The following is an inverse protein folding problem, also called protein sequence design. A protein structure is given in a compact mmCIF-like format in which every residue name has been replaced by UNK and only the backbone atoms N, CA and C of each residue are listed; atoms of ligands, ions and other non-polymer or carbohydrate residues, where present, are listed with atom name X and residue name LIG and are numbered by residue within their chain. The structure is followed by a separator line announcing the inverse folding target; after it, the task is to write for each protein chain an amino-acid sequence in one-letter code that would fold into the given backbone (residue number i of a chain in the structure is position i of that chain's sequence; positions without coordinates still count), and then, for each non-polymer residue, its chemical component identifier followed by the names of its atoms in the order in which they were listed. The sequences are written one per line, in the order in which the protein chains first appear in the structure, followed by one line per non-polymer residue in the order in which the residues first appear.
data_IF_984635231554
#
_entry.id   IF_984635231554
#
_cell.length_a   1.000
_cell.length_b   1.000
_cell.length_c   1.000
_cell.angle_alpha   90.00
_cell.angle_beta   90.00
_cell.angle_gamma   90.00
#
_symmetry.space_group_name_H-M   'P 1'
#
loop_
_entity.id
_entity.type
_entity.pdbx_description
1 polymer ?
#
# COMPACT_ATOMS: atom_id res chain seq x y z
N UNK A 1 -6.59 40.17 16.03
CA UNK A 1 -6.69 38.52 15.96
C UNK A 1 -8.16 38.61 16.15
N UNK A 2 -9.16 38.45 14.78
CA UNK A 2 -10.60 38.28 15.52
C UNK A 2 -10.46 36.66 14.79
N UNK A 3 -10.62 35.54 15.80
CA UNK A 3 -11.02 34.38 15.52
C UNK A 3 -12.36 34.18 15.34
N UNK A 4 -12.51 34.07 13.57
CA UNK A 4 -13.72 33.60 12.83
C UNK A 4 -13.85 32.17 13.40
N UNK A 5 -15.58 32.14 13.76
CA UNK A 5 -16.33 31.07 14.41
C UNK A 5 -15.62 30.33 13.17
N UNK A 6 -15.05 29.14 13.57
CA UNK A 6 -15.36 27.91 12.51
C UNK A 6 -17.15 27.49 12.33
N UNK A 7 -17.35 27.57 11.00
CA UNK A 7 -19.11 27.37 11.13
C UNK A 7 -18.93 25.38 10.81
N UNK A 8 -19.68 24.83 11.72
CA UNK A 8 -19.68 23.51 12.31
C UNK A 8 -20.17 22.45 11.12
N UNK A 9 -20.82 22.89 9.93
CA UNK A 9 -21.35 22.18 8.74
C UNK A 9 -20.60 21.12 8.16
N UNK A 10 -19.45 22.02 7.79
CA UNK A 10 -18.14 21.45 6.43
C UNK A 10 -17.07 20.97 7.36
N UNK A 11 -17.14 21.11 9.41
CA UNK A 11 -16.16 19.86 9.42
C UNK A 11 -16.66 18.34 10.07
N UNK A 12 -18.06 18.23 10.21
CA UNK A 12 -18.66 16.92 9.90
C UNK A 12 -18.57 16.37 8.85
N UNK A 13 -18.66 17.09 7.69
CA UNK A 13 -17.99 15.95 6.16
C UNK A 13 -16.95 15.34 6.10
N UNK A 14 -15.83 16.38 6.84
CA UNK A 14 -14.31 16.16 6.63
C UNK A 14 -14.30 14.61 8.05
N UNK A 15 -15.08 15.01 9.09
CA UNK A 15 -15.10 13.79 9.96
C UNK A 15 -15.32 12.45 9.71
N UNK A 16 -16.73 12.42 9.10
CA UNK A 16 -16.80 11.35 8.17
C UNK A 16 -15.81 10.88 7.04
N UNK A 17 -15.36 11.65 6.26
CA UNK A 17 -14.54 11.37 5.28
C UNK A 17 -13.18 10.85 6.36
N UNK A 18 -12.98 11.03 7.81
CA UNK A 18 -11.90 10.79 8.17
C UNK A 18 -12.42 8.93 9.25
N UNK A 19 -13.47 8.98 8.99
CA UNK A 19 -13.81 7.83 9.48
C UNK A 19 -13.77 6.71 8.50
N UNK A 20 -14.50 6.80 7.57
CA UNK A 20 -14.59 6.54 6.34
C UNK A 20 -12.73 5.53 5.88
N UNK A 21 -12.10 6.58 6.09
CA UNK A 21 -10.59 6.31 5.65
C UNK A 21 -10.15 5.69 6.68
N UNK A 22 -10.31 5.59 7.71
CA UNK A 22 -9.94 4.66 8.81
C UNK A 22 -10.65 3.49 8.76
N UNK A 23 -11.51 3.31 8.73
CA UNK A 23 -12.30 1.79 8.11
C UNK A 23 -11.42 0.97 7.42
N UNK A 24 -11.82 1.30 6.20
CA UNK A 24 -11.20 1.04 4.83
C UNK A 24 -9.50 1.34 5.07
N UNK A 25 -8.57 1.62 6.09
CA UNK A 25 -7.41 1.13 6.35
C UNK A 25 -7.35 -0.10 7.74
N UNK A 26 -8.26 0.10 8.44
CA UNK A 26 -8.34 -0.68 9.40
C UNK A 26 -9.01 -2.02 8.96
N UNK A 27 -9.95 -1.90 7.91
CA UNK A 27 -10.22 -3.56 6.93
C UNK A 27 -9.10 -3.89 6.35
N UNK A 28 -8.21 -3.29 5.63
CA UNK A 28 -7.34 -3.69 5.06
C UNK A 28 -6.00 -4.32 5.57
N UNK A 29 -5.63 -3.59 7.13
CA UNK A 29 -5.06 -4.42 7.69
C UNK A 29 -5.75 -6.26 8.53
N UNK A 30 -7.33 -5.67 8.74
CA UNK A 30 -7.68 -6.95 9.43
C UNK A 30 -7.89 -7.91 8.16
N UNK A 31 -7.98 -7.83 6.66
CA UNK A 31 -8.02 -8.55 5.87
C UNK A 31 -6.73 -9.09 5.93
N UNK A 32 -5.38 -8.17 5.84
CA UNK A 32 -4.25 -8.61 5.83
C UNK A 32 -3.89 -10.03 6.92
N UNK A 33 -3.90 -9.68 8.24
CA UNK A 33 -4.15 -10.60 9.38
C UNK A 33 -5.10 -11.92 9.16
N UNK A 34 -6.09 -11.69 8.75
CA UNK A 34 -6.59 -12.73 8.30
C UNK A 34 -6.59 -13.84 6.58
N UNK A 35 -5.81 -13.48 6.34
CA UNK A 35 -4.98 -14.03 4.97
C UNK A 35 -4.31 -15.16 5.61
N UNK A 36 -3.76 -14.97 6.95
CA UNK A 36 -2.93 -16.13 7.34
C UNK A 36 -3.82 -17.57 7.94
N UNK A 37 -5.01 -16.99 8.23
CA UNK A 37 -5.69 -18.14 9.04
C UNK A 37 -6.95 -18.77 8.00
N UNK A 38 -6.40 -18.55 6.74
CA UNK A 38 -7.35 -19.40 5.90
C UNK A 38 -7.05 -20.81 5.43
N UNK A 39 -6.05 -21.02 6.13
CA UNK A 39 -5.63 -22.57 6.42
C UNK A 39 -6.72 -23.14 6.92
N UNK A 40 -7.65 -23.06 8.05
CA UNK A 40 -8.95 -23.66 8.46
C UNK A 40 -10.06 -24.01 7.63
N UNK A 41 -10.57 -23.35 6.32
CA UNK A 41 -11.31 -23.46 5.82
C UNK A 41 -11.42 -23.62 4.67
N UNK A 42 -10.30 -23.63 3.66
CA UNK A 42 -10.47 -23.94 2.51
C UNK A 42 -11.29 -23.50 1.71
N UNK A 43 -12.34 -21.83 1.56
CA UNK A 43 -11.82 -21.02 0.75
C UNK A 43 -12.35 -19.38 1.20
N UNK A 44 -11.66 -18.57 0.50
CA UNK A 44 -12.08 -17.21 1.14
C UNK A 44 -11.58 -16.14 -0.33
N UNK A 45 -12.23 -16.25 -1.17
CA UNK A 45 -12.45 -15.33 -2.68
C UNK A 45 -12.20 -13.53 -1.55
N UNK A 46 -12.49 -13.74 -0.29
CA UNK A 46 -12.91 -12.14 0.26
C UNK A 46 -11.24 -12.05 0.73
N UNK A 47 -10.05 -12.81 0.37
CA UNK A 47 -8.92 -12.29 0.10
C UNK A 47 -8.64 -11.54 -0.72
N UNK A 48 -9.00 -11.54 -1.81
CA UNK A 48 -8.78 -10.71 -3.31
C UNK A 48 -9.69 -9.58 -3.12
N UNK A 49 -10.41 -9.63 -2.29
CA UNK A 49 -11.73 -8.23 -2.65
C UNK A 49 -11.33 -6.80 -2.76
N UNK A 50 -9.63 -6.20 -2.01
CA UNK A 50 -8.84 -5.28 -2.63
C UNK A 50 -8.25 -5.01 -3.85
N UNK A 51 -8.17 -6.14 -4.46
CA UNK A 51 -7.43 -5.84 -6.04
C UNK A 51 -8.78 -6.21 -7.06
N UNK A 52 -9.84 -6.43 -6.80
CA UNK A 52 -11.00 -6.74 -7.68
C UNK A 52 -11.85 -5.23 -7.92
N UNK A 53 -11.52 -4.32 -6.99
CA UNK A 53 -11.56 -3.01 -7.01
C UNK A 53 -10.19 -1.86 -7.80
N UNK A 54 -9.62 -2.89 -8.19
CA UNK A 54 -8.58 -1.85 -8.87
C UNK A 54 -9.10 -1.99 -10.51
N UNK A 55 -8.99 -1.15 -11.38
CA UNK A 55 -9.24 -0.80 -12.27
C UNK A 55 -8.46 -1.18 -13.07
N UNK A 56 -7.05 -0.43 -12.66
CA UNK A 56 -5.52 -0.13 -13.27
C UNK A 56 -4.80 -1.87 -13.16
N UNK A 57 -4.78 -2.82 -12.53
CA UNK A 57 -4.93 -4.18 -12.69
C UNK A 57 -5.47 -4.76 -13.66
N UNK A 58 -6.76 -4.75 -13.66
CA UNK A 58 -7.68 -4.55 -14.70
C UNK A 58 -7.23 -4.71 -16.16
N UNK A 59 -7.24 -3.23 -16.46
CA UNK A 59 -6.45 -2.80 -17.96
C UNK A 59 -5.36 -3.42 -18.30
N UNK A 60 -4.81 -3.92 -17.06
CA UNK A 60 -3.37 -3.63 -17.53
C UNK A 60 -2.89 -5.50 -17.54
N UNK A 61 -3.88 -6.24 -17.00
CA UNK A 61 -4.05 -7.37 -16.99
C UNK A 61 -4.58 -7.80 -18.59
N UNK A 62 -5.54 -7.43 -18.56
CA UNK A 62 -6.15 -7.20 -19.92
C UNK A 62 -5.29 -6.96 -21.50
N UNK A 63 -4.33 -5.61 -20.71
CA UNK A 63 -3.90 -5.44 -22.33
C UNK A 63 -2.24 -6.62 -22.39
N UNK A 64 -2.21 -7.10 -20.87
CA UNK A 64 -0.51 -8.14 -20.98
C UNK A 64 -0.94 -9.42 -21.71
N UNK A 65 -2.20 -9.69 -21.03
CA UNK A 65 -2.21 -11.50 -21.83
C UNK A 65 -3.40 -11.50 -22.11
N UNK A 66 -4.25 -10.85 -22.71
CA UNK A 66 -5.34 -10.66 -23.46
C UNK A 66 -6.45 -11.20 -22.32
N UNK A 67 -6.44 -11.81 -21.28
CA UNK A 67 -7.04 -12.43 -20.14
C UNK A 67 -8.10 -10.96 -19.10
N UNK A 68 -9.19 -11.46 -19.21
CA UNK A 68 -10.29 -10.67 -18.65
C UNK A 68 -10.57 -11.76 -17.24
N UNK A 69 -10.10 -11.62 -15.95
CA UNK A 69 -10.66 -12.52 -14.95
C UNK A 69 -11.83 -12.08 -14.74
N UNK A 70 -12.87 -12.86 -14.38
CA UNK A 70 -14.35 -12.29 -14.15
C UNK A 70 -14.15 -11.57 -12.53
N UNK A 71 -13.41 -12.01 -11.56
CA UNK A 71 -13.54 -11.47 -10.64
C UNK A 71 -13.04 -9.79 -10.47
N UNK A 72 -12.15 -9.12 -11.62
CA UNK A 72 -11.37 -7.90 -11.83
C UNK A 72 -13.13 -7.51 -12.51
N UNK A 73 -13.95 -7.73 -12.87
CA UNK A 73 -15.19 -6.45 -13.57
C UNK A 73 -15.42 -5.74 -12.45
N UNK A 74 -15.77 -5.93 -11.19
CA UNK A 74 -16.00 -5.42 -9.91
C UNK A 74 -15.58 -3.85 -9.83
N UNK A 75 -14.39 -3.84 -10.80
CA UNK A 75 -13.29 -2.68 -10.76
C UNK A 75 -13.81 -1.85 -12.19
N UNK A 76 -14.95 -1.66 -12.58
CA UNK A 76 -15.43 -1.08 -13.16
C UNK A 76 -16.98 -0.07 -12.26
N UNK A 77 -17.29 -0.86 -11.41
CA UNK A 77 -18.21 -0.44 -9.90
C UNK A 77 -16.89 0.70 -9.56
N UNK A 78 -15.69 0.74 -9.49
CA UNK A 78 -14.63 1.77 -8.88
C UNK A 78 -14.57 3.07 -9.97
N UNK A 79 -14.45 2.09 -11.57
CA UNK A 79 -14.71 3.29 -12.57
C UNK A 79 -15.65 4.03 -12.64
N UNK A 80 -17.30 3.79 -12.20
CA UNK A 80 -18.54 4.13 -12.64
C UNK A 80 -18.50 5.45 -11.54
N UNK A 81 -17.82 5.24 -10.02
CA UNK A 81 -18.01 5.39 -9.21
C UNK A 81 -16.87 7.21 -9.59
N UNK A 82 -15.74 6.25 -10.29
CA UNK A 82 -14.95 7.82 -10.54
C UNK A 82 -15.08 8.76 -11.48
N UNK A 83 -15.78 8.14 -12.44
CA UNK A 83 -16.54 8.93 -13.51
C UNK A 83 -17.44 10.18 -12.92
N UNK A 84 -18.60 9.47 -12.31
CA UNK A 84 -19.44 10.47 -11.67
C UNK A 84 -19.40 11.07 -10.83
N UNK A 85 -18.26 10.55 -9.44
CA UNK A 85 -17.81 11.39 -8.27
C UNK A 85 -16.10 12.48 -8.84
N UNK A 86 -15.99 11.67 -9.77
CA UNK A 86 -14.34 12.04 -9.74
C UNK A 86 -13.39 11.20 -9.05
N UNK A 87 -12.16 11.57 -8.46
CA UNK A 87 -11.15 10.55 -7.71
C UNK A 87 -11.50 10.41 -6.63
N UNK A 88 -13.02 10.25 -6.26
CA UNK A 88 -13.24 10.50 -4.15
C UNK A 88 -12.66 8.87 -4.07
N UNK A 89 -12.63 7.48 -4.63
CA UNK A 89 -11.68 6.54 -4.34
C UNK A 89 -10.31 6.91 -3.91
N UNK A 90 -9.81 7.60 -4.15
CA UNK A 90 -8.03 7.97 -4.00
C UNK A 90 -8.38 8.82 -2.46
N UNK A 91 -9.23 9.63 -2.35
CA UNK A 91 -9.29 10.63 -0.84
C UNK A 91 -10.18 9.92 -0.09
N UNK A 92 -11.07 9.00 -0.25
CA UNK A 92 -11.61 8.38 0.60
C UNK A 92 -11.42 6.75 0.92
N UNK A 93 -11.46 5.70 0.48
CA UNK A 93 -11.50 4.00 -0.15
C UNK A 93 -9.63 3.87 0.34
N UNK A 94 -9.04 4.70 -0.43
CA UNK A 94 -7.37 3.87 -0.84
C UNK A 94 -6.62 4.13 0.38
N UNK A 95 -6.43 2.68 1.46
CA UNK A 95 -5.61 2.59 2.06
C UNK A 95 -4.32 3.23 2.12
N UNK A 96 -3.34 3.46 1.26
CA UNK A 96 -2.06 3.96 0.87
C UNK A 96 -2.22 5.46 0.60
N UNK A 97 -3.80 5.96 -0.06
CA UNK A 97 -3.57 7.13 0.60
C UNK A 97 -4.02 8.02 1.97
N UNK A 98 -4.61 6.78 2.32
CA UNK A 98 -4.59 7.15 3.96
C UNK A 98 -3.41 7.32 4.70
N UNK A 99 -2.67 6.52 4.75
CA UNK A 99 -1.05 6.43 5.41
C UNK A 99 -0.48 7.28 4.94
N UNK A 100 -0.44 7.55 3.42
CA UNK A 100 0.45 9.11 3.31
C UNK A 100 -0.43 10.40 3.55
N UNK A 101 -1.69 10.13 3.75
CA UNK A 101 -2.15 11.09 4.60
C UNK A 101 -1.84 11.51 6.05
N UNK A 102 -1.95 10.24 7.01
CA UNK A 102 -1.32 10.41 8.35
C UNK A 102 -0.22 10.70 7.85
N UNK A 103 1.13 10.02 7.56
CA UNK A 103 2.58 10.41 7.35
C UNK A 103 2.66 11.97 7.35
N UNK A 104 1.93 12.83 6.19
CA UNK A 104 2.01 14.04 6.05
C UNK A 104 1.68 15.04 7.18
N UNK A 105 0.24 14.31 8.00
CA UNK A 105 0.35 15.50 9.01
C UNK A 105 1.26 15.27 10.24
N UNK A 106 2.09 14.05 10.21
CA UNK A 106 2.80 13.62 11.31
C UNK A 106 4.15 14.23 11.01
N UNK A 107 4.18 14.82 10.05
CA UNK A 107 5.66 15.26 9.58
C UNK A 107 5.18 17.12 9.55
N UNK A 108 4.11 17.08 9.27
CA UNK A 108 3.88 18.68 9.33
C UNK A 108 4.32 19.28 10.79
N UNK A 109 2.98 18.33 11.39
CA UNK A 109 3.04 18.66 13.29
C UNK A 109 4.59 18.71 13.74
N UNK A 110 5.81 17.38 13.18
CA UNK A 110 6.94 17.37 13.58
C UNK A 110 7.71 19.25 12.95
N UNK A 111 7.43 19.64 11.63
CA UNK A 111 8.64 20.27 10.86
C UNK A 111 7.98 21.82 11.38
N UNK A 112 7.16 21.94 11.71
CA UNK A 112 5.95 23.07 11.93
C UNK A 112 5.98 24.23 10.92
N UNK A 113 5.98 23.58 9.51
CA UNK A 113 5.81 24.35 8.17
C UNK A 113 4.26 24.79 7.79
N UNK A 114 3.89 26.01 7.69
CA UNK A 114 2.94 26.09 6.70
C UNK A 114 3.44 25.85 5.12
N UNK A 115 2.62 24.84 4.62
CA UNK A 115 2.86 24.44 3.40
C UNK A 115 1.91 25.07 2.16
N UNK A 116 2.47 25.27 0.94
CA UNK A 116 1.82 26.22 -0.01
C UNK A 116 1.56 24.60 -1.37
N UNK A 117 0.93 24.01 -1.18
CA UNK A 117 0.83 23.03 -1.74
C UNK A 117 -0.05 23.14 -3.39
N UNK A 118 0.31 24.33 -4.07
CA UNK A 118 0.16 23.95 -5.16
C UNK A 118 0.34 23.44 -6.47
N UNK A 119 -0.30 23.71 -7.43
CA UNK A 119 -0.22 22.81 -8.78
C UNK A 119 1.48 22.60 -9.18
N UNK A 120 1.86 21.61 -9.41
CA UNK A 120 3.23 21.86 -10.02
C UNK A 120 3.76 20.94 -11.38
N UNK A 121 4.47 21.25 -12.12
CA UNK A 121 4.27 20.85 -13.72
C UNK A 121 4.79 19.36 -13.36
N UNK A 122 5.72 18.73 -12.61
CA UNK A 122 6.10 17.51 -11.93
C UNK A 122 4.83 16.58 -11.79
N UNK A 123 3.81 17.19 -11.54
CA UNK A 123 2.28 16.41 -11.18
C UNK A 123 2.11 15.44 -12.61
N UNK A 124 2.73 16.02 -13.76
CA UNK A 124 2.42 15.36 -14.94
C UNK A 124 3.08 13.94 -15.35
N UNK A 125 4.21 13.96 -14.32
CA UNK A 125 4.80 12.65 -14.40
C UNK A 125 4.35 11.13 -14.38
N UNK A 126 3.34 11.72 -13.66
CA UNK A 126 2.13 10.36 -13.66
C UNK A 126 1.53 9.65 -14.82
N UNK A 127 1.15 10.71 -15.63
CA UNK A 127 0.33 10.30 -16.49
C UNK A 127 1.40 9.42 -17.84
N UNK A 128 2.72 10.51 -17.74
CA UNK A 128 3.78 9.96 -18.28
C UNK A 128 3.68 8.70 -18.00
N UNK A 129 4.15 8.06 -16.82
CA UNK A 129 4.75 6.80 -16.64
C UNK A 129 3.43 5.43 -16.69
N UNK A 130 2.03 6.23 -16.70
CA UNK A 130 1.10 5.72 -16.80
C UNK A 130 1.09 5.28 -18.04
N UNK A 131 1.28 6.08 -19.34
CA UNK A 131 1.39 5.45 -21.28
C UNK A 131 2.25 5.15 -20.99
N UNK A 132 3.92 5.09 -20.61
CA UNK A 132 4.91 4.18 -20.58
C UNK A 132 4.60 2.40 -20.22
N UNK A 133 3.86 2.64 -18.98
CA UNK A 133 3.39 1.04 -18.25
C UNK A 133 2.51 0.76 -19.19
N UNK A 134 1.70 1.31 -19.98
CA UNK A 134 0.01 0.95 -21.14
C UNK A 134 1.20 0.12 -22.04
N UNK A 135 1.73 0.91 -22.92
CA UNK A 135 2.52 0.30 -24.10
C UNK A 135 3.20 -0.95 -23.51
N UNK A 136 3.57 -0.65 -22.62
CA UNK A 136 4.71 -1.89 -22.02
C UNK A 136 3.59 -2.96 -21.50
N UNK A 137 2.88 -3.05 -21.18
CA UNK A 137 1.35 -3.99 -20.81
C UNK A 137 1.16 -4.52 -22.19
N UNK A 138 0.88 -3.72 -23.09
CA UNK A 138 0.55 -3.86 -24.49
C UNK A 138 1.24 -4.83 -25.40
N UNK A 139 2.53 -4.82 -25.03
CA UNK A 139 3.42 -5.50 -25.89
C UNK A 139 3.79 -6.96 -24.33
N UNK A 140 3.38 -7.28 -23.52
CA UNK A 140 3.15 -8.31 -22.35
C UNK A 140 3.96 -7.82 -21.60
N UNK A 141 4.26 -7.29 -21.14
CA UNK A 141 5.02 -6.94 -19.85
C UNK A 141 4.54 -6.06 -18.60
N UNK A 142 4.44 -6.65 -17.49
CA UNK A 142 3.34 -6.40 -16.37
C UNK A 142 3.62 -5.74 -15.27
N UNK A 143 4.85 -5.08 -15.43
CA UNK A 143 5.62 -4.41 -14.52
C UNK A 143 4.81 -3.00 -13.98
N UNK A 144 3.86 -2.68 -14.46
CA UNK A 144 2.62 -1.78 -13.64
C UNK A 144 2.83 -2.10 -12.58
N UNK A 145 2.19 -3.06 -12.38
CA UNK A 145 1.56 -4.15 -11.04
C UNK A 145 2.88 -3.41 -9.73
N UNK A 146 4.18 -3.50 -10.05
CA UNK A 146 4.85 -3.10 -8.81
C UNK A 146 5.16 -1.54 -8.67
N UNK A 147 4.00 -0.61 -9.87
CA UNK A 147 3.57 0.74 -9.43
C UNK A 147 2.57 0.94 -9.17
N UNK A 148 1.83 0.05 -9.02
CA UNK A 148 -0.09 -0.14 -8.51
C UNK A 148 0.25 0.46 -6.87
N UNK A 149 -0.58 1.58 -6.14
CA UNK A 149 -0.64 1.61 -5.06
C UNK A 149 -0.92 0.59 -4.00
N UNK A 150 -1.58 -0.45 -4.63
CA UNK A 150 -2.83 -1.33 -3.34
C UNK A 150 -1.58 -2.51 -3.53
N UNK A 151 -0.87 -3.50 -4.76
CA UNK A 151 -0.21 -4.26 -4.92
C UNK A 151 1.45 -3.92 -4.15
N UNK A 152 1.79 -2.45 -3.94
CA UNK A 152 3.12 -2.37 -3.60
C UNK A 152 2.78 -2.17 -1.63
N UNK A 153 1.50 -1.78 -1.28
CA UNK A 153 0.98 -1.82 0.20
C UNK A 153 0.95 -3.40 0.47
N UNK A 154 0.19 -4.04 -0.36
CA UNK A 154 -0.19 -5.72 -0.14
C UNK A 154 1.43 -6.30 0.41
N UNK A 155 2.03 -5.91 -1.06
CA UNK A 155 3.16 -6.70 -0.89
C UNK A 155 4.53 -5.75 0.06
N UNK A 156 4.39 -4.96 0.46
CA UNK A 156 5.25 -4.33 1.64
C UNK A 156 4.92 -5.05 2.99
N UNK A 157 3.22 -4.91 3.09
CA UNK A 157 2.75 -5.23 4.27
C UNK A 157 2.78 -6.98 4.26
N UNK A 158 3.06 -8.27 3.58
CA UNK A 158 3.08 -9.57 3.35
C UNK A 158 4.39 -9.69 3.44
N UNK A 159 5.45 -9.45 2.79
CA UNK A 159 6.65 -9.70 2.84
C UNK A 159 7.78 -8.87 3.50
N UNK A 160 7.65 -7.22 4.42
CA UNK A 160 8.48 -7.37 5.12
C UNK A 160 7.54 -6.84 6.44
N UNK A 161 6.35 -6.72 6.23
CA UNK A 161 6.06 -5.70 7.82
C UNK A 161 5.08 -6.38 8.45
N UNK A 162 4.62 -7.94 8.05
CA UNK A 162 4.36 -9.18 8.51
C UNK A 162 5.33 -9.95 9.28
N UNK A 163 6.38 -10.52 8.52
CA UNK A 163 7.42 -11.13 8.97
C UNK A 163 8.04 -10.40 10.45
N UNK A 164 8.27 -9.08 10.35
CA UNK A 164 9.06 -7.83 11.29
C UNK A 164 8.24 -7.76 12.69
N UNK A 165 7.14 -7.55 12.54
CA UNK A 165 5.97 -7.77 13.59
C UNK A 165 6.37 -9.39 14.15
N UNK A 166 6.14 -10.35 13.78
CA UNK A 166 5.99 -11.67 14.15
C UNK A 166 7.17 -11.91 14.80
N UNK A 167 8.57 -11.13 14.18
CA UNK A 167 9.92 -11.38 14.38
C UNK A 167 9.58 -10.55 16.36
N UNK A 168 9.60 -9.48 16.25
CA UNK A 168 9.69 -8.84 17.27
C UNK A 168 8.51 -9.42 18.29
N UNK A 169 7.24 -9.95 18.11
CA UNK A 169 6.77 -10.52 19.19
C UNK A 169 7.56 -11.83 19.59
N UNK A 170 7.80 -12.61 19.08
CA UNK A 170 8.89 -13.93 19.18
C UNK A 170 9.57 -13.96 19.79
N UNK A 171 10.99 -12.33 19.65
CA UNK A 171 11.84 -12.24 20.26
C UNK A 171 11.59 -11.93 21.73
N UNK A 172 10.22 -10.23 21.60
CA UNK A 172 9.75 -9.74 22.89
C UNK A 172 9.27 -10.74 24.04
N UNK A 173 8.95 -11.82 23.74
CA UNK A 173 8.29 -12.85 24.10
C UNK A 173 9.38 -14.21 24.88
N UNK A 174 10.13 -14.32 24.07
CA UNK A 174 11.35 -14.70 24.53
C UNK A 174 12.57 -13.91 25.11
N UNK A 175 12.78 -12.52 25.40
CA UNK A 175 13.48 -11.87 26.19
C UNK A 175 12.52 -11.96 27.37
N UNK A 176 11.27 -11.66 27.60
CA UNK A 176 10.22 -11.90 28.85
C UNK A 176 11.05 -13.06 29.80
N UNK A 177 10.48 -14.10 28.89
CA UNK A 177 10.79 -15.62 29.11
C UNK A 177 12.26 -16.09 30.00
N UNK A 178 13.16 -15.37 29.01
CA UNK A 178 14.69 -15.61 29.74
C UNK A 178 15.16 -14.72 30.99
N UNK A 179 14.37 -13.34 31.06
CA UNK A 179 14.18 -12.30 32.27
C UNK A 179 13.63 -12.96 33.18
N UNK A 180 12.43 -13.73 32.62
CA UNK A 180 11.71 -14.66 34.44
C UNK A 180 12.71 -16.15 34.48
N UNK A 181 13.58 -16.47 33.53
CA UNK A 181 14.46 -17.43 34.16
C UNK A 181 15.57 -17.29 34.20
N UNK A 182 16.56 -16.30 34.20
CA UNK A 182 17.48 -16.05 34.43
C UNK A 182 18.06 -16.80 35.82
N UNK A 183 16.28 -16.62 37.48
CA UNK A 183 17.01 -16.88 38.59
C UNK A 183 16.91 -17.77 39.05
N UNK A 184 17.34 -19.19 38.47
CA UNK A 184 17.85 -20.87 38.66
C UNK A 184 19.10 -20.35 38.25
N UNK A 185 20.46 -20.15 39.52
CA UNK A 185 21.47 -20.08 39.22
C UNK A 185 21.55 -21.96 39.56
N UNK A 186 22.06 -22.79 38.61
CA UNK A 186 22.62 -23.99 38.77
C UNK A 186 23.64 -23.92 39.98
N UNK A 187 23.68 -23.85 41.08
CA UNK A 187 24.03 -24.60 42.37
C UNK A 187 24.58 -25.51 42.06
N UNK A 188 26.53 -25.93 41.66
CA UNK A 188 26.76 -26.96 41.58
C UNK A 188 26.00 -27.38 43.14
N UNK A 189 26.30 -28.71 43.84
CA UNK A 189 25.82 -29.01 44.66
C UNK A 189 26.99 -28.72 45.59
N UNK A 190 27.83 -27.93 45.75
CA UNK A 190 29.21 -28.48 46.24
C UNK A 190 29.69 -26.84 47.03
N UNK A 191 28.73 -26.26 47.40
CA UNK A 191 29.37 -24.57 47.54
C UNK A 191 29.22 -24.50 49.51
N UNK A 192 29.95 -24.96 49.88
CA UNK A 192 29.97 -25.11 51.65
C UNK A 192 29.13 -23.35 52.33
N UNK A 193 28.36 -23.74 53.20
CA UNK A 193 27.50 -22.25 53.85
C UNK A 193 28.56 -21.25 54.59
N UNK A 194 28.58 -20.17 54.02
CA UNK A 194 29.15 -18.82 54.97
C UNK A 194 27.64 -17.93 54.92
N UNK A 195 27.27 -18.26 56.12
CA UNK A 195 25.68 -17.75 56.74
C UNK A 195 25.61 -15.58 56.65
N UNK A 196 26.91 -14.95 56.45
CA UNK A 196 27.04 -13.64 57.48
C UNK A 196 26.84 -12.75 55.93
N UNK A 197 26.65 -13.22 54.34
CA UNK A 197 27.06 -12.28 53.37
C UNK A 197 25.64 -12.49 52.62
N UNK A 198 24.59 -13.22 53.25
CA UNK A 198 23.45 -13.29 52.09
C UNK A 198 21.88 -12.65 52.53
N UNK A 199 22.23 -11.96 53.24
CA UNK A 199 20.79 -11.27 53.99
C UNK A 199 20.72 -9.90 52.77
N UNK A 200 21.65 -9.20 52.09
CA UNK A 200 21.64 -7.85 51.73
C UNK A 200 21.23 -8.23 49.94
N UNK A 201 21.65 -9.61 49.31
CA UNK A 201 21.74 -10.06 48.15
C UNK A 201 20.33 -10.70 47.86
N UNK A 202 19.65 -11.15 48.59
CA UNK A 202 17.96 -11.95 48.51
C UNK A 202 17.13 -11.15 48.88
N UNK A 203 16.81 -9.82 49.16
CA UNK A 203 16.10 -9.23 49.62
C UNK A 203 15.63 -8.39 48.27
N UNK A 204 16.88 -7.84 47.39
CA UNK A 204 17.03 -7.54 45.95
C UNK A 204 16.19 -8.27 44.61
N UNK A 205 16.23 -9.66 45.05
CA UNK A 205 16.20 -10.45 44.28
C UNK A 205 14.75 -10.90 44.32
N UNK A 206 14.06 -10.81 45.66
CA UNK A 206 12.66 -11.19 45.82
C UNK A 206 11.86 -10.42 45.54
N UNK A 207 11.89 -9.23 45.60
CA UNK A 207 11.19 -8.10 45.13
C UNK A 207 10.51 -8.07 43.12
N UNK A 208 11.81 -8.24 42.52
CA UNK A 208 12.25 -8.44 40.81
C UNK A 208 11.27 -9.61 40.37
N UNK A 209 11.17 -11.21 41.60
CA UNK A 209 10.81 -11.99 41.34
C UNK A 209 9.27 -12.11 41.18
N UNK A 210 8.32 -11.43 42.30
CA UNK A 210 7.17 -10.91 42.27
C UNK A 210 6.25 -10.38 40.93
N UNK A 211 7.21 -9.61 40.37
CA UNK A 211 6.55 -8.60 39.42
C UNK A 211 7.04 -9.50 37.76
N UNK A 212 8.09 -10.16 37.91
CA UNK A 212 8.40 -10.87 36.76
C UNK A 212 7.71 -12.12 36.49
N UNK A 213 7.09 -12.55 36.92
CA UNK A 213 6.64 -14.12 36.72
C UNK A 213 4.97 -13.62 36.33
N UNK A 214 4.08 -12.97 36.91
CA UNK A 214 2.92 -12.44 36.26
C UNK A 214 3.33 -11.75 35.13
N UNK A 215 3.85 -11.22 34.52
CA UNK A 215 4.60 -10.30 33.64
C UNK A 215 4.45 -11.43 32.63
N UNK A 216 5.02 -12.55 32.51
CA UNK A 216 5.58 -13.67 31.93
C UNK A 216 4.21 -14.76 31.75
N UNK A 217 3.88 -14.93 32.74
CA UNK A 217 2.73 -15.24 32.41
C UNK A 217 1.31 -14.80 31.19
N UNK A 218 1.33 -13.19 31.76
CA UNK A 218 0.37 -12.71 30.75
C UNK A 218 0.90 -12.33 29.37
N UNK A 219 2.49 -12.40 29.49
CA UNK A 219 2.61 -12.07 27.91
C UNK A 219 2.89 -13.62 27.48
N UNK A 220 3.32 -14.50 28.04
CA UNK A 220 2.40 -16.35 27.07
C UNK A 220 1.28 -16.12 26.89
N UNK A 221 0.41 -15.70 27.90
CA UNK A 221 -1.45 -16.04 27.15
C UNK A 221 -1.19 -14.71 25.77
N UNK A 222 -0.50 -14.06 25.83
CA UNK A 222 -0.91 -12.73 24.76
C UNK A 222 0.01 -13.68 23.31
N UNK A 223 1.47 -14.30 23.94
CA UNK A 223 2.01 -14.44 22.17
C UNK A 223 1.43 -15.92 22.50
N UNK A 224 0.52 -17.17 23.12
CA UNK A 224 0.32 -17.93 22.08
C UNK A 224 -1.24 -17.55 21.91
N UNK A 225 -2.28 -16.88 22.62
CA UNK A 225 -3.36 -15.90 21.57
C UNK A 225 -2.87 -15.46 20.52
N UNK A 226 -2.16 -14.84 19.90
CA UNK A 226 -1.37 -14.13 19.01
C UNK A 226 -0.81 -15.12 17.86
N UNK A 227 0.06 -16.32 18.32
CA UNK A 227 0.08 -17.39 17.60
C UNK A 227 -1.21 -18.00 16.58
N UNK A 228 -1.86 -18.62 17.85
CA UNK A 228 -3.17 -19.65 17.51
C UNK A 228 -4.29 -18.71 16.93
N UNK A 229 -4.50 -17.61 16.64
CA UNK A 229 -5.46 -16.58 15.97
C UNK A 229 -4.75 -15.73 15.01
N UNK A 230 -3.47 -15.40 15.61
CA UNK A 230 -3.53 -14.19 14.35
C UNK A 230 -1.86 -14.56 13.53
N UNK A 231 -0.79 -15.84 14.03
CA UNK A 231 -0.06 -16.34 13.09
C UNK A 231 0.06 -17.72 12.94
N UNK A 232 -0.95 -18.25 12.70
CA UNK A 232 -1.15 -19.39 11.98
C UNK A 232 -0.28 -19.76 11.09
N UNK A 233 0.32 -19.08 10.73
CA UNK A 233 1.17 -19.46 9.45
C UNK A 233 2.95 -19.64 10.15
N UNK A 234 3.64 -20.56 10.21
CA UNK A 234 4.70 -20.83 10.58
C UNK A 234 6.01 -19.03 10.02
N UNK A 235 6.63 -19.06 10.50
CA UNK A 235 7.84 -17.40 10.68
C UNK A 235 8.10 -17.97 9.58
N UNK A 236 7.36 -16.73 8.74
CA UNK A 236 8.15 -16.43 7.23
C UNK A 236 9.24 -15.68 7.25
N UNK A 237 10.34 -15.67 6.28
CA UNK A 237 11.23 -14.53 6.41
C UNK A 237 11.41 -14.61 4.76
N UNK A 238 11.28 -13.70 4.38
CA UNK A 238 11.31 -13.66 2.74
C UNK A 238 13.02 -12.87 2.25
N UNK A 239 13.31 -13.15 1.22
CA UNK A 239 14.69 -12.76 0.65
C UNK A 239 14.02 -11.14 -0.21
N UNK A 240 15.00 -10.32 0.02
CA UNK A 240 14.70 -8.79 -0.20
C UNK A 240 13.86 -8.03 0.52
N UNK A 241 13.11 -8.91 1.52
CA UNK A 241 12.22 -7.95 2.69
C UNK A 241 12.77 -6.82 2.86
N UNK A 242 13.89 -6.79 3.27
CA UNK A 242 14.81 -5.44 3.57
C UNK A 242 14.56 -4.28 2.46
N UNK A 243 14.79 -4.76 1.51
CA UNK A 243 14.97 -3.79 -0.37
C UNK A 243 13.53 -3.04 0.29
N UNK A 244 12.49 -4.23 -0.10
CA UNK A 244 11.18 -3.63 -0.18
C UNK A 244 10.52 -2.73 0.98
N UNK A 245 10.81 -2.94 2.55
CA UNK A 245 10.42 -2.15 3.33
C UNK A 245 11.74 -1.00 3.39
N UNK A 246 12.48 -0.66 2.69
CA UNK A 246 13.63 0.12 2.23
C UNK A 246 12.88 1.05 1.62
N UNK A 247 12.13 1.09 0.22
CA UNK A 247 11.42 1.17 -1.01
C UNK A 247 10.55 2.13 -0.53
N UNK A 248 10.05 1.39 0.21
CA UNK A 248 8.49 1.66 0.82
C UNK A 248 8.54 2.83 2.21
N UNK A 249 9.50 2.66 3.11
CA UNK A 249 9.85 4.02 3.86
C UNK A 249 10.71 5.21 3.38
N UNK A 250 11.51 5.70 1.80
CA UNK A 250 11.91 6.27 1.04
C UNK A 250 10.25 6.66 0.93
N UNK A 251 9.08 6.16 0.10
CA UNK A 251 8.10 6.86 -0.24
C UNK A 251 7.79 7.64 0.56
N UNK A 252 7.16 7.24 1.83
CA UNK A 252 6.63 7.75 2.91
C UNK A 252 7.62 8.68 3.43
N UNK A 253 8.98 9.09 3.37
CA UNK A 253 9.84 9.79 4.42
C UNK A 253 9.64 11.12 3.23
N UNK A 254 9.25 10.94 1.25
CA UNK A 254 9.27 11.61 0.49
C UNK A 254 7.92 12.38 0.80
N UNK A 255 7.05 12.35 1.81
CA UNK A 255 6.23 13.10 2.23
C UNK A 255 6.60 14.38 2.64
N UNK A 256 7.76 14.02 3.81
CA UNK A 256 8.60 15.39 4.04
C UNK A 256 8.31 17.01 2.85
N UNK A 257 8.85 16.24 1.95
CA UNK A 257 8.81 17.41 0.61
C UNK A 257 7.84 17.86 0.07
N UNK A 258 6.66 17.06 0.26
CA UNK A 258 5.18 17.40 -0.44
C UNK A 258 3.89 15.96 -0.04
N UNK A 259 3.26 16.45 0.45
CA UNK A 259 2.45 15.84 1.05
C UNK A 259 1.74 14.93 -0.14
N UNK A 260 1.53 14.02 0.27
CA UNK A 260 1.02 12.82 -0.69
C UNK A 260 1.46 12.50 -2.02
N UNK A 261 2.89 12.35 -1.58
CA UNK A 261 4.07 12.32 -3.03
C UNK A 261 3.55 11.28 -3.63
N UNK A 262 3.71 10.43 -3.35
CA UNK A 262 3.37 9.06 -4.32
C UNK A 262 2.06 9.31 -5.39
N UNK A 263 1.20 9.86 -4.75
CA UNK A 263 -0.48 10.26 -5.27
C UNK A 263 -0.48 11.06 -6.32
N UNK A 264 0.54 12.04 -6.08
CA UNK A 264 0.79 13.67 -6.72
C UNK A 264 1.68 13.30 -7.83
N UNK A 265 2.77 12.37 -7.74
CA UNK A 265 3.98 12.36 -9.22
C UNK A 265 4.01 10.89 -9.50
N UNK A 266 3.86 9.96 -8.81
CA UNK A 266 4.36 8.72 -8.90
C UNK A 266 3.17 7.13 -9.33
N UNK A 267 2.15 7.67 -9.07
CA UNK A 267 0.71 6.40 -8.76
C UNK A 267 0.50 6.53 -10.03
N UNK A 268 0.18 5.31 -10.99
CA UNK A 268 -0.38 5.26 -12.17
C UNK A 268 -1.80 5.11 -12.14
N UNK A 269 -2.44 4.75 -11.27
CA UNK A 269 -3.86 4.63 -10.56
C UNK A 269 -4.51 5.50 -10.40
N UNK A 270 -3.26 6.21 -9.81
CA UNK A 270 -4.39 8.15 -9.71
C UNK A 270 -4.26 8.70 -10.68
N UNK A 271 -2.90 8.29 -12.37
CA UNK A 271 -3.54 9.25 -12.77
C UNK A 271 -4.71 8.61 -13.76
N UNK A 272 -4.71 7.07 -13.95
CA UNK A 272 -5.70 6.19 -14.59
C UNK A 272 -6.99 6.83 -14.32
N UNK A 273 -6.94 7.33 -12.94
CA UNK A 273 -8.53 7.63 -12.09
C UNK A 273 -8.98 9.09 -12.74
N UNK A 274 -7.27 9.61 -13.24
CA UNK A 274 -7.62 11.14 -13.21
C UNK A 274 -7.98 11.34 -14.45
N UNK A 275 -7.45 10.78 -15.78
CA UNK A 275 -8.03 10.96 -16.87
C UNK A 275 -9.35 10.89 -17.29
N UNK A 276 -9.91 9.33 -16.65
CA UNK A 276 -11.58 9.17 -16.23
C UNK A 276 -12.41 10.17 -14.99
N UNK A 277 -11.55 10.78 -14.29
CA UNK A 277 -12.52 11.57 -13.73
C UNK A 277 -12.37 13.57 -14.62
N UNK A 278 -12.32 13.69 -15.89
CA UNK A 278 -11.82 14.70 -16.52
C UNK A 278 -13.17 15.76 -16.19
N UNK A 279 -14.49 15.24 -16.26
CA UNK A 279 -15.81 15.55 -16.36
C UNK A 279 -16.67 15.34 -15.16
N UNK A 280 -16.24 15.19 -14.15
CA UNK A 280 -17.12 15.03 -12.86
C UNK A 280 -18.46 15.32 -12.49
N UNK A 281 -19.21 14.76 -12.12
CA UNK A 281 -20.77 15.28 -11.34
C UNK A 281 -20.72 16.03 -10.37
N UNK A 282 -19.54 15.57 -9.23
CA UNK A 282 -19.49 16.77 -8.40
C UNK A 282 -18.27 17.30 -8.61
N UNK A 283 -18.84 19.01 -8.58
CA UNK A 283 -17.15 19.72 -8.75
C UNK A 283 -17.14 20.46 -7.69
N UNK A 284 -16.06 20.96 -7.98
CA UNK A 284 -15.55 22.29 -7.15
C UNK A 284 -16.34 23.62 -7.86
N UNK A 285 -17.00 24.25 -7.17
CA UNK A 285 -17.56 25.75 -7.37
C UNK A 285 -17.35 26.80 -6.49
N UNK A 286 -16.55 28.14 -7.05
CA UNK A 286 -15.87 28.84 -6.12
C UNK A 286 -16.83 30.27 -6.46
N UNK A 287 -17.38 31.13 -5.58
CA UNK A 287 -18.15 32.15 -5.38
C UNK A 287 -17.39 33.36 -5.88
N UNK A 288 -16.72 33.58 -6.59
CA UNK A 288 -16.04 34.86 -6.91
C UNK A 288 -16.52 36.32 -6.03
N UNK A 289 -17.69 36.44 -5.78
CA UNK A 289 -17.99 37.86 -4.80
C UNK A 289 -17.92 37.34 -3.60
N UNK A 290 -17.25 36.17 -3.31
CA UNK A 290 -16.97 35.75 -1.59
C UNK A 290 -15.35 35.62 -1.32
N UNK A 291 -14.87 35.27 -2.60
CA UNK A 291 -13.49 34.99 -2.27
C UNK A 291 -12.83 36.18 -2.13
N UNK A 292 -11.70 36.31 -1.15
CA UNK A 292 -11.05 36.92 -1.02
C UNK A 292 -9.74 37.31 -1.33
N UNK A 293 -9.32 35.51 -2.36
CA UNK A 293 -8.32 35.19 -2.71
C UNK A 293 -7.01 34.89 -1.88
N UNK A 294 -7.29 34.11 -0.31
CA UNK A 294 -6.16 34.08 0.48
C UNK A 294 -5.78 32.87 0.62
N UNK A 295 -5.68 32.11 -0.37
CA UNK A 295 -4.95 30.56 -0.67
C UNK A 295 -4.84 29.87 0.28
N UNK A 296 -6.18 30.04 1.76
CA UNK A 296 -5.87 28.58 2.36
C UNK A 296 -6.64 27.49 1.79
N UNK A 297 -7.41 27.71 1.28
CA UNK A 297 -8.02 26.75 0.15
C UNK A 297 -6.59 25.82 -0.65
N UNK A 298 -6.09 26.28 -0.94
CA UNK A 298 -4.92 25.71 -2.22
C UNK A 298 -3.91 25.13 -1.51
N UNK A 299 -3.79 26.11 -0.27
CA UNK A 299 -2.59 25.31 1.19
C UNK A 299 -3.05 23.95 1.31
N UNK A 300 -4.17 23.50 1.72
CA UNK A 300 -4.95 22.69 1.69
C UNK A 300 -5.14 21.38 1.28
N UNK A 301 -5.25 21.71 -0.05
CA UNK A 301 -5.24 21.16 -1.22
C UNK A 301 -4.45 20.01 -1.23
N UNK A 302 -4.55 18.41 -0.57
CA UNK A 302 -4.24 17.60 -0.87
C UNK A 302 -3.73 17.12 -2.10
N UNK A 303 -4.34 17.25 -3.27
CA UNK A 303 -4.05 16.84 -4.64
C UNK A 303 -3.53 17.89 -5.04
N UNK A 304 -3.49 19.09 -4.71
CA UNK A 304 -2.78 20.39 -5.15
C UNK A 304 -3.54 20.98 -6.57
N UNK A 305 -4.68 20.78 -6.68
CA UNK A 305 -5.61 20.59 -8.03
C UNK A 305 -5.98 22.61 -8.24
N UNK A 306 -5.22 23.11 -7.69
CA UNK A 306 -5.71 24.63 -8.30
C UNK A 306 -3.94 25.26 -8.10
N UNK A 307 -3.88 25.99 -9.41
CA UNK A 307 -2.78 26.43 -9.41
C UNK A 307 -2.12 27.63 -8.39
N UNK A 308 -3.22 28.41 -8.44
CA UNK A 308 -3.18 29.59 -7.47
C UNK A 308 -4.11 29.91 -6.91
N UNK A 309 -4.21 30.76 -5.43
CA UNK A 309 -5.17 31.60 -5.50
C UNK A 309 -6.46 32.33 -6.75
N UNK A 310 -7.40 31.70 -6.22
CA UNK A 310 -8.57 31.99 -7.25
C UNK A 310 -8.46 31.10 -9.02
N UNK A 311 -7.32 30.18 -9.05
CA UNK A 311 -7.33 29.62 -10.20
C UNK A 311 -7.92 28.48 -10.44
N UNK A 312 -8.72 28.36 -11.51
CA UNK A 312 -8.98 27.04 -12.28
C UNK A 312 -9.25 25.98 -11.37
N UNK A 313 -9.95 25.21 -11.17
CA UNK A 313 -9.78 24.19 -10.49
C UNK A 313 -9.45 22.81 -11.56
N UNK A 314 -8.39 21.94 -11.02
CA UNK A 314 -7.98 20.94 -12.19
C UNK A 314 -8.88 19.44 -11.51
N UNK A 315 -9.72 19.18 -12.08
CA UNK A 315 -10.39 18.01 -11.58
C UNK A 315 -9.86 16.66 -11.64
N UNK A 316 -8.89 16.38 -12.69
CA UNK A 316 -8.03 15.31 -12.52
C UNK A 316 -7.18 15.05 -11.52
N UNK A 317 -6.91 16.30 -10.92
CA UNK A 317 -6.00 16.28 -9.68
C UNK A 317 -6.62 16.22 -8.30
N UNK A 318 -8.34 16.62 -8.52
CA UNK A 318 -9.00 16.59 -7.42
C UNK A 318 -8.95 15.40 -6.59
N UNK A 319 -9.01 15.11 -5.20
CA UNK A 319 -9.20 13.78 -4.81
C UNK A 319 -10.78 13.83 -4.10
N UNK A 320 -11.42 15.05 -4.44
CA UNK A 320 -12.47 14.79 -3.17
C UNK A 320 -12.41 14.87 -1.67
N UNK A 321 -11.34 15.43 -1.22
CA UNK A 321 -10.83 14.96 0.12
C UNK A 321 -12.09 16.30 1.17
N UNK A 322 -12.76 17.64 0.70
CA UNK A 322 -13.56 18.37 0.95
C UNK A 322 -12.80 19.25 2.32
N UNK A 323 -11.71 18.91 2.11
CA UNK A 323 -10.36 20.04 2.86
C UNK A 323 -10.81 21.45 2.73
N UNK A 324 -10.62 21.93 1.53
CA UNK A 324 -10.96 23.16 0.89
C UNK A 324 -12.31 23.83 1.42
N UNK A 325 -13.43 23.29 1.42
CA UNK A 325 -14.48 23.98 1.99
C UNK A 325 -14.44 23.67 3.92
N UNK A 326 -13.80 22.92 4.31
CA UNK A 326 -13.53 23.17 5.96
C UNK A 326 -12.73 24.36 6.08
N UNK A 327 -11.79 24.51 5.22
CA UNK A 327 -10.66 25.99 5.49
C UNK A 327 -11.29 27.12 5.47
N UNK A 328 -12.38 27.50 4.24
CA UNK A 328 -12.60 28.40 3.60
C UNK A 328 -13.44 29.18 4.54
N UNK A 329 -12.84 30.40 5.12
CA UNK A 329 -13.27 31.24 6.32
C UNK A 329 -14.67 31.98 5.56
N UNK A 330 -14.57 32.38 4.11
CA UNK A 330 -15.54 33.24 3.88
C UNK A 330 -16.92 32.32 3.07
N UNK A 331 -16.84 31.23 3.62
CA UNK A 331 -17.82 30.21 2.89
C UNK A 331 -17.80 30.13 0.92
N UNK A 332 -16.62 30.73 0.17
CA UNK A 332 -16.64 30.65 -0.84
C UNK A 332 -16.30 29.67 -2.23
N UNK A 333 -16.29 28.49 -0.99
CA UNK A 333 -15.87 26.96 -1.63
C UNK A 333 -16.97 26.37 -1.81
N UNK A 334 -17.50 25.40 -2.73
CA UNK A 334 -18.71 24.90 -2.21
C UNK A 334 -18.51 23.58 -3.31
N UNK A 335 -19.08 22.46 -2.94
CA UNK A 335 -19.30 20.73 -3.86
C UNK A 335 -20.78 21.14 -4.25
N UNK A 336 -20.50 21.21 -5.83
CA UNK A 336 -21.81 21.07 -6.42
C UNK A 336 -22.09 19.94 -7.38
N UNK A 337 -23.38 19.72 -7.66
CA UNK A 337 -23.57 18.07 -8.44
C UNK A 337 -24.09 19.62 -9.93
N UNK A 338 -23.15 19.18 -10.34
CA UNK A 338 -23.55 20.05 -11.94
C UNK A 338 -23.57 19.03 -13.07
N UNK A 339 -24.31 19.35 -13.88
CA UNK A 339 -24.26 17.91 -15.14
C UNK A 339 -22.79 18.63 -16.10
N UNK A 340 -22.31 17.24 -16.89
CA UNK A 340 -21.46 17.39 -17.45
C UNK A 340 -20.89 18.65 -18.60
N UNK A 341 -22.08 18.96 -18.89
CA UNK A 341 -22.06 19.75 -20.36
C UNK A 341 -22.24 21.83 -19.98
N UNK A 342 -22.21 21.56 -18.41
CA UNK A 342 -21.99 23.19 -17.75
C UNK A 342 -21.14 23.50 -18.10
N UNK A 343 -20.83 24.90 -18.15
CA UNK A 343 -19.25 25.41 -18.45
C UNK A 343 -18.66 25.88 -17.50
N UNK A 344 -19.45 26.15 -16.59
CA UNK A 344 -19.36 26.85 -14.99
C UNK A 344 -19.19 25.96 -14.39
N UNK A 345 -18.28 25.44 -13.09
CA UNK A 345 -17.39 26.49 -12.49
C UNK A 345 -15.68 26.03 -13.68
N UNK A 346 -14.98 27.37 -13.71
CA UNK A 346 -13.68 27.27 -14.65
C UNK A 346 -13.05 26.11 -14.34
N UNK A 347 -13.06 25.31 -14.99
CA UNK A 347 -12.04 23.80 -15.60
C UNK A 347 -10.61 24.09 -16.01
N UNK A 348 -9.37 23.68 -15.35
CA UNK A 348 -7.88 24.09 -15.82
C UNK A 348 -8.08 22.32 -16.00
N UNK A 349 -7.70 22.25 -17.16
CA UNK A 349 -7.12 21.33 -18.31
C UNK A 349 -5.61 20.26 -17.51
N UNK A 350 -5.15 19.57 -17.22
CA UNK A 350 -3.91 18.80 -17.56
C UNK A 350 -3.47 18.84 -18.68
N UNK A 351 -2.51 20.15 -19.08
CA UNK A 351 -2.24 19.70 -20.62
C UNK A 351 -0.97 19.24 -20.53
N UNK A 352 -1.07 17.74 -21.08
CA UNK A 352 0.22 16.27 -21.40
C UNK A 352 0.85 17.21 -23.61
N UNK A 353 1.51 17.51 -23.01
CA UNK A 353 2.64 17.74 -24.38
C UNK A 353 2.53 16.60 -25.11
N UNK A 354 2.24 16.11 -26.27
CA UNK A 354 2.41 15.55 -27.27
C UNK A 354 3.90 14.56 -27.50
N UNK A 355 4.27 15.37 -27.58
CA UNK A 355 5.96 15.08 -27.71
C UNK A 355 6.45 14.58 -26.31
N UNK A 356 6.35 14.44 -25.26
CA UNK A 356 6.23 13.68 -23.82
C UNK A 356 5.53 12.75 -23.86
N UNK A 357 4.79 12.23 -24.70
CA UNK A 357 3.44 11.18 -24.54
C UNK A 357 3.94 10.41 -25.41
N UNK A 358 4.42 10.91 -26.86
CA UNK A 358 5.56 10.13 -27.40
C UNK A 358 6.66 9.49 -27.05
N UNK A 359 7.68 10.78 -26.28
CA UNK A 359 8.34 10.36 -25.46
C UNK A 359 8.18 9.16 -24.32
N UNK A 360 7.40 9.07 -23.80
CA UNK A 360 7.01 8.18 -22.68
C UNK A 360 6.72 6.73 -23.30
N UNK A 361 5.86 6.73 -24.43
CA UNK A 361 5.82 5.50 -25.39
C UNK A 361 6.96 4.88 -25.85
N UNK A 362 8.29 5.37 -26.37
CA UNK A 362 9.25 5.01 -26.97
C UNK A 362 9.89 4.68 -25.71
N UNK A 363 9.51 5.19 -24.44
CA UNK A 363 10.73 4.58 -23.11
C UNK A 363 10.13 3.51 -22.64
N UNK A 364 9.10 3.42 -22.57
CA UNK A 364 8.00 2.16 -22.11
C UNK A 364 8.54 0.96 -23.35
N UNK A 365 9.00 1.22 -24.32
CA UNK A 365 8.85 0.06 -25.51
C UNK A 365 10.57 -0.49 -24.89
N UNK A 366 11.50 0.45 -24.98
CA UNK A 366 13.34 0.75 -25.39
C UNK A 366 13.17 0.32 -23.58
N UNK A 367 12.71 0.33 -22.53
CA UNK A 367 12.48 0.09 -21.15
C UNK A 367 12.10 -1.78 -21.20
N UNK A 368 11.37 -2.28 -21.73
CA UNK A 368 10.69 -3.53 -22.10
C UNK A 368 11.67 -4.24 -22.78
N UNK A 369 12.22 -3.31 -23.91
CA UNK A 369 13.76 -4.20 -24.77
C UNK A 369 14.76 -5.03 -23.76
N UNK A 370 15.17 -3.62 -23.19
CA UNK A 370 15.96 -3.94 -21.72
C UNK A 370 15.46 -4.43 -20.97
N UNK A 371 15.31 -4.78 -20.50
CA UNK A 371 14.25 -6.05 -19.89
C UNK A 371 14.31 -7.25 -19.93
N UNK A 372 13.98 -7.26 -21.55
CA UNK A 372 13.88 -8.31 -22.20
C UNK A 372 15.47 -9.00 -23.07
N UNK A 373 16.32 -7.95 -22.83
CA UNK A 373 18.35 -8.49 -22.71
C UNK A 373 18.47 -9.22 -22.54
N UNK A 374 18.10 -9.78 -20.66
CA UNK A 374 18.12 -11.05 -19.91
C UNK A 374 17.29 -12.15 -20.40
N UNK A 375 18.55 -13.10 -21.12
CA UNK A 375 18.41 -14.35 -21.70
C UNK A 375 17.03 -15.29 -21.02
N UNK A 376 17.48 -15.27 -19.20
CA UNK A 376 16.10 -15.77 -18.30
C UNK A 376 14.58 -14.75 -18.95
N UNK A 377 14.53 -13.62 -18.86
CA UNK A 377 13.53 -13.18 -19.42
C UNK A 377 12.93 -13.73 -20.74
N UNK A 378 13.46 -14.21 -21.81
CA UNK A 378 13.26 -14.72 -22.92
C UNK A 378 12.92 -16.31 -22.80
N UNK A 379 12.92 -16.97 -21.58
CA UNK A 379 13.68 -18.51 -21.38
C UNK A 379 14.58 -18.87 -22.58
N UNK A 380 15.09 -18.24 -22.99
CA UNK A 380 16.31 -18.76 -24.03
C UNK A 380 17.49 -19.59 -22.89
N UNK A 381 17.59 -19.80 -21.74
CA UNK A 381 18.41 -20.06 -20.71
C UNK A 381 17.89 -20.55 -19.57
N UNK A 382 17.96 -21.93 -19.25
CA UNK A 382 17.02 -22.42 -18.29
C UNK A 382 17.90 -22.33 -16.81
N UNK A 383 17.23 -21.72 -16.01
CA UNK A 383 17.38 -21.70 -14.38
C UNK A 383 16.97 -22.16 -13.78
N UNK A 384 17.83 -23.41 -13.03
CA UNK A 384 17.67 -24.17 -12.24
C UNK A 384 17.07 -23.41 -10.74
N UNK A 385 17.32 -22.15 -10.48
CA UNK A 385 16.81 -22.17 -9.81
C UNK A 385 15.62 -21.49 -9.81
N UNK A 386 14.50 -21.15 -10.52
CA UNK A 386 13.65 -20.26 -11.20
C UNK A 386 12.50 -21.77 -11.21
N UNK A 387 12.28 -22.12 -9.91
CA UNK A 387 11.09 -23.19 -9.61
C UNK A 387 9.52 -22.57 -9.54
N UNK A 388 8.28 -22.57 -10.29
CA UNK A 388 6.99 -22.43 -10.44
C UNK A 388 6.46 -22.71 -9.11
N UNK A 389 5.51 -22.49 -8.71
CA UNK A 389 4.56 -23.46 -8.10
C UNK A 389 3.86 -24.03 -8.76
N UNK A 390 3.23 -25.31 -8.64
CA UNK A 390 2.49 -26.00 -9.05
C UNK A 390 1.31 -25.51 -9.80
N UNK A 391 0.79 -25.46 -11.11
CA UNK A 391 -0.29 -25.21 -11.32
C UNK A 391 0.24 -23.46 -12.27
N UNK A 392 0.61 -22.68 -11.64
CA UNK A 392 2.05 -22.05 -12.30
C UNK A 392 1.46 -22.29 -14.33
N UNK A 393 1.22 -21.48 -14.80
CA UNK A 393 1.12 -21.13 -16.43
C UNK A 393 3.08 -21.26 -16.86
N UNK A 394 2.99 -21.47 -18.18
CA UNK A 394 4.18 -21.41 -19.02
C UNK A 394 4.48 -19.72 -18.75
N UNK A 395 6.20 -19.65 -18.66
CA UNK A 395 6.45 -18.43 -17.98
C UNK A 395 6.10 -17.29 -18.61
N UNK A 396 5.94 -17.51 -19.98
CA UNK A 396 5.84 -15.85 -20.77
C UNK A 396 4.51 -15.57 -20.64
N UNK A 397 3.77 -16.95 -20.12
CA UNK A 397 1.54 -16.18 -19.86
C UNK A 397 1.63 -16.35 -18.48
N UNK A 398 2.47 -16.59 -18.05
CA UNK A 398 3.12 -16.46 -16.30
C UNK A 398 3.28 -14.90 -16.02
N UNK A 399 4.62 -14.48 -16.61
CA UNK A 399 4.71 -12.96 -16.42
C UNK A 399 3.89 -12.02 -17.10
N UNK A 400 3.04 -12.21 -17.93
CA UNK A 400 1.87 -11.67 -18.67
C UNK A 400 0.40 -11.38 -17.69
N UNK A 401 0.54 -12.59 -16.41
CA UNK A 401 -0.39 -12.20 -15.72
C UNK A 401 -0.47 -11.84 -14.46
N UNK A 402 1.01 -12.15 -14.24
CA UNK A 402 1.53 -12.06 -12.32
C UNK A 402 1.37 -10.48 -11.99
N UNK A 403 1.19 -10.57 -11.11
CA UNK A 403 0.65 -9.04 -10.43
C UNK A 403 1.77 -8.99 -8.93
N UNK A 404 2.51 -9.77 -9.06
CA UNK A 404 3.54 -9.87 -8.19
C UNK A 404 3.35 -9.28 -6.67
N UNK A 405 1.65 -9.21 -6.27
CA UNK A 405 1.08 -9.18 -5.28
C UNK A 405 1.67 -9.72 -3.78
N UNK A 406 2.06 -11.14 -4.23
CA UNK A 406 2.84 -12.10 -2.94
C UNK A 406 2.17 -12.69 -2.23
N UNK A 407 0.24 -12.67 -2.91
CA UNK A 407 -0.57 -13.33 -1.97
C UNK A 407 -0.55 -14.68 -1.80
N UNK A 408 0.35 -15.53 -2.48
CA UNK A 408 0.61 -16.30 -3.07
C UNK A 408 1.58 -17.12 -1.67
N UNK A 409 2.91 -16.01 -1.90
CA UNK A 409 4.01 -16.00 -0.76
C UNK A 409 3.20 -16.02 0.54
N UNK A 410 2.36 -15.43 1.20
CA UNK A 410 1.65 -15.19 2.39
C UNK A 410 1.18 -16.53 2.31
N UNK A 411 -0.14 -17.17 1.55
CA UNK A 411 -0.51 -18.54 2.52
C UNK A 411 -0.36 -19.11 2.22
N UNK A 412 1.36 -19.42 1.79
CA UNK A 412 2.12 -20.77 1.99
C UNK A 412 2.12 -21.58 3.31
N UNK A 413 1.97 -22.59 3.67
CA UNK A 413 2.14 -22.51 4.92
C UNK A 413 3.67 -23.46 5.13
N UNK A 414 4.22 -23.51 4.21
CA UNK A 414 5.84 -24.04 4.50
C UNK A 414 6.73 -22.77 3.98
N UNK A 415 6.28 -21.64 3.86
CA UNK A 415 7.29 -20.60 3.28
C UNK A 415 8.01 -21.00 2.18
N UNK A 416 7.84 -21.90 1.49
CA UNK A 416 8.76 -21.76 0.30
C UNK A 416 8.85 -21.22 -1.01
N UNK A 417 7.58 -20.31 -0.92
CA UNK A 417 7.09 -19.77 -1.83
C UNK A 417 8.54 -18.49 -1.08
N UNK A 418 8.68 -17.98 -2.41
CA UNK A 418 9.97 -16.68 -1.89
C UNK A 418 10.03 -15.72 -3.51
N UNK A 419 10.13 -14.49 -3.40
CA UNK A 419 10.23 -13.63 -4.14
C UNK A 419 11.50 -13.99 -5.18
N UNK A 420 11.23 -14.05 -6.42
CA UNK A 420 12.39 -13.95 -7.02
C UNK A 420 13.19 -12.40 -7.50
N UNK A 421 14.12 -12.32 -7.41
CA UNK A 421 14.71 -11.03 -7.43
C UNK A 421 16.02 -10.97 -8.90
N UNK A 422 16.22 -12.05 -9.29
CA UNK A 422 17.28 -12.07 -10.50
C UNK A 422 16.90 -12.99 -11.50
N UNK A 423 16.34 -14.21 -10.37
CA UNK A 423 16.02 -15.79 -11.62
C UNK A 423 15.02 -16.01 -12.89
N UNK A 424 14.22 -15.05 -12.28
CA UNK A 424 13.13 -14.24 -13.22
C UNK A 424 13.42 -13.22 -14.66
N UNK A 425 14.98 -13.27 -14.53
CA UNK A 425 15.06 -11.76 -15.73
C UNK A 425 14.54 -10.78 -14.54
N UNK A 426 14.88 -9.61 -15.37
CA UNK A 426 14.61 -8.31 -14.59
C UNK A 426 12.60 -8.33 -14.79
N UNK A 427 12.65 -8.74 -16.18
CA UNK A 427 10.96 -9.07 -15.91
C UNK A 427 10.29 -9.19 -14.97
N UNK A 428 10.84 -10.49 -14.06
CA UNK A 428 9.74 -11.53 -13.30
C UNK A 428 10.84 -10.92 -11.74
N UNK A 429 10.95 -9.52 -11.70
CA UNK A 429 11.25 -9.15 -10.24
C UNK A 429 10.06 -9.50 -9.69
N UNK A 430 10.03 -9.99 -8.31
CA UNK A 430 9.35 -9.96 -7.32
C UNK A 430 8.18 -11.24 -7.27
N UNK A 431 8.13 -11.88 -7.96
CA UNK A 431 7.38 -12.84 -8.98
C UNK A 431 7.68 -13.89 -7.73
N UNK A 432 6.51 -15.10 -7.44
CA UNK A 432 6.71 -15.86 -6.60
C UNK A 432 7.67 -17.70 -7.25
N UNK A 433 8.85 -18.16 -6.74
CA UNK A 433 9.45 -18.67 -6.76
C UNK A 433 9.27 -20.12 -5.88
N UNK A 434 9.53 -21.51 -5.87
CA UNK A 434 9.73 -22.02 -4.91
C UNK A 434 11.37 -22.44 -4.21
N UNK A 435 11.59 -22.27 -3.25
CA UNK A 435 13.06 -22.33 -2.87
C UNK A 435 12.85 -24.03 -1.70
N UNK A 436 12.96 -25.15 -2.03
CA UNK A 436 12.82 -26.20 -1.39
C UNK A 436 14.06 -26.31 -0.12
N UNK A 437 14.80 -25.72 -0.06
CA UNK A 437 15.84 -25.89 0.77
C UNK A 437 15.15 -24.47 2.28
N UNK A 438 14.17 -23.74 2.00
CA UNK A 438 13.72 -22.91 2.93
C UNK A 438 11.93 -23.81 3.28
N UNK A 439 11.59 -24.17 2.24
CA UNK A 439 10.26 -24.95 2.48
C UNK A 439 9.89 -25.82 1.36
N UNK A 440 9.56 -26.56 1.46
CA UNK A 440 9.13 -27.64 0.52
C UNK A 440 7.59 -27.51 0.11
N UNK A 441 6.98 -27.85 -0.95
CA UNK A 441 5.67 -27.70 -1.70
C UNK A 441 4.61 -29.35 -0.50
N UNK A 442 4.11 -29.14 -0.05
CA UNK A 442 2.86 -30.28 -0.06
C UNK A 442 2.23 -30.83 -0.37
N UNK A 443 2.05 -32.09 -1.29
CA UNK A 443 1.41 -32.49 -2.57
C UNK A 443 -0.09 -32.31 -2.61
N UNK A 444 -0.85 -32.38 -1.62
CA UNK A 444 -2.27 -32.33 -1.53
C UNK A 444 -2.22 -30.93 -1.55
N UNK A 445 -1.56 -29.56 -1.28
CA UNK A 445 -1.60 -28.08 -0.96
C UNK A 445 -2.01 -27.47 -2.52
N UNK A 446 -2.80 -26.83 -2.74
CA UNK A 446 -3.21 -25.65 -3.87
C UNK A 446 -3.54 -24.55 -3.34
N UNK A 447 -3.02 -23.98 -2.25
CA UNK A 447 -3.47 -22.66 -1.93
C UNK A 447 -3.09 -21.31 -2.69
N UNK A 448 -2.09 -21.05 -3.26
CA UNK A 448 -1.50 -20.59 -3.68
C UNK A 448 -2.13 -19.92 -5.12
N UNK A 449 -2.65 -21.04 -5.78
CA UNK A 449 -3.49 -21.19 -7.01
C UNK A 449 -5.14 -20.87 -6.40
N UNK A 450 -5.51 -20.80 -5.38
CA UNK A 450 -6.65 -20.73 -5.52
C UNK A 450 -7.09 -19.14 -4.70
N UNK A 451 -5.49 -18.96 -4.05
CA UNK A 451 -5.53 -17.07 -3.88
C UNK A 451 -5.21 -16.08 -4.76
N UNK A 452 -4.59 -16.71 -5.95
CA UNK A 452 -4.13 -15.79 -6.96
C UNK A 452 -5.36 -15.26 -7.93
N UNK A 453 -5.38 -13.56 -7.61
CA UNK A 453 -6.29 -12.99 -8.60
C UNK A 453 -6.73 -12.93 -9.54
N UNK A 454 -4.89 -13.58 -10.16
CA UNK A 454 -5.36 -13.21 -12.46
C UNK A 454 -4.69 -14.71 -12.65
N UNK A 455 -4.98 -15.71 -11.69
CA UNK A 455 -4.64 -17.04 -12.43
C UNK A 455 -3.62 -17.51 -13.57
N UNK A 456 -2.62 -16.30 -12.95
CA UNK A 456 -1.15 -16.34 -13.47
C UNK A 456 -0.56 -18.11 -13.01
#
# INVERSE_FOLDING_TARGET
MTQGRRSPRNWRTVGVRRGVQIAFLLLFFVLLILAGGVLREGHSSWLKLFFLFDPLLLLSTLLAAGAVPKLLLLSLATVALTVLLGRVFCGWACPLGTIHDLTGRLVDRWQRRVRHDHWSPWQKSKYYLLVGFLVMAALGGHWIAIWDPLVLLYRTGTVALWPAVQLSIEQTAAAVREAAAVEHPLHPKWAEQDEAGQAQQQSSATLKNRLARPVAAVTNDVHDFLKDHVFVVQRQSFLGAGLIAAVFAVLLALNAVRRRFWCRYLCPLGALLGLLAWRPLLRRATQEQSCNQCDLCGQACHGAASAAAGSGWKPSECLGCLNCTALCNRRAMRFTFLWPWQRQPQVETVDLRRRALLGSAVGGIAALAVMRVDPQARQAVFNPQLIRPPGALPEPEFLQRCTACGLCMKVCPTGGLQPAISEAGLEGIWTPRLVPQIGYCQYSCNLCGQVCPTGA
#
